data_IF_135060247860
#
_entry.id   IF_135060247860
#
_cell.length_a   1.000
_cell.length_b   1.000
_cell.length_c   1.000
_cell.angle_alpha   90.00
_cell.angle_beta   90.00
_cell.angle_gamma   90.00
#
_symmetry.space_group_name_H-M   'P 1'
#
loop_
_entity.id
_entity.type
_entity.pdbx_description
1 polymer ?
#
# COMPACT_ATOMS: atom_id res chain seq x y z
N UNK A 1 9.48 9.61 -4.32
CA UNK A 1 10.19 10.72 -3.37
C UNK A 1 9.85 10.13 -1.93
N UNK A 2 8.47 9.23 -1.97
CA UNK A 2 7.97 8.79 -0.10
C UNK A 2 8.88 7.57 -0.08
N UNK A 3 8.49 6.79 -1.32
CA UNK A 3 9.05 4.76 -0.54
C UNK A 3 10.42 5.18 -0.84
N UNK A 4 11.20 5.95 -1.34
CA UNK A 4 13.14 6.22 -1.78
C UNK A 4 13.37 6.65 -0.91
N UNK A 5 12.63 7.66 0.26
CA UNK A 5 13.14 7.50 2.33
C UNK A 5 13.28 6.99 2.68
N UNK A 6 15.06 7.06 3.34
CA UNK A 6 15.48 5.73 4.05
C UNK A 6 14.62 5.60 5.22
N UNK A 7 13.77 6.34 6.22
CA UNK A 7 13.11 5.75 7.11
C UNK A 7 11.96 4.92 6.72
N UNK A 8 11.24 4.84 5.05
CA UNK A 8 10.53 4.15 4.36
C UNK A 8 11.10 2.93 4.29
N UNK A 9 11.98 3.05 3.49
CA UNK A 9 12.47 1.28 3.29
C UNK A 9 13.34 0.64 4.03
N UNK A 10 13.50 1.66 5.52
CA UNK A 10 13.71 0.73 6.74
C UNK A 10 12.69 -0.06 7.14
N UNK A 11 11.22 0.39 7.56
CA UNK A 11 10.13 -0.33 7.79
C UNK A 11 9.87 -1.55 6.46
N UNK A 12 10.13 -0.99 5.40
CA UNK A 12 9.62 -1.54 4.18
C UNK A 12 10.75 -2.97 4.13
N UNK A 13 11.26 -3.01 4.46
CA UNK A 13 12.68 -4.21 4.66
C UNK A 13 12.31 -5.21 5.42
N UNK A 14 11.69 -5.46 6.05
CA UNK A 14 11.06 -6.06 7.12
C UNK A 14 9.22 -6.77 6.72
N UNK A 15 8.93 -6.14 5.28
CA UNK A 15 7.91 -6.80 4.71
C UNK A 15 8.08 -7.16 3.14
N UNK A 16 7.27 -8.15 3.18
CA UNK A 16 7.10 -8.59 1.72
C UNK A 16 6.48 -7.61 1.03
N UNK A 17 6.91 -6.88 0.19
CA UNK A 17 6.47 -5.75 -1.16
C UNK A 17 5.60 -6.84 -2.29
N UNK A 18 4.17 -6.65 -2.38
CA UNK A 18 3.37 -6.85 -3.84
C UNK A 18 3.30 -5.63 -4.31
N UNK A 19 3.16 -5.71 -5.82
CA UNK A 19 3.10 -4.12 -6.83
C UNK A 19 2.19 -5.03 -7.65
N UNK A 20 1.33 -4.38 -8.45
CA UNK A 20 0.27 -4.69 -9.24
C UNK A 20 0.72 -3.50 -10.62
N UNK A 21 1.08 -3.35 -11.19
CA UNK A 21 1.00 -2.76 -12.26
C UNK A 21 -0.05 -2.53 -13.01
N UNK A 22 -1.14 -1.54 -12.88
CA UNK A 22 -2.63 -1.37 -13.48
C UNK A 22 -2.63 -0.59 -14.86
N UNK A 23 -1.31 -0.65 -15.09
CA UNK A 23 -1.22 0.93 -15.95
C UNK A 23 -2.01 0.62 -17.57
N UNK A 24 -2.54 -0.99 -17.48
CA UNK A 24 -3.07 -1.37 -19.30
C UNK A 24 -4.72 -1.14 -18.90
N UNK A 25 -5.16 -0.91 -17.72
CA UNK A 25 -6.28 -0.87 -17.29
C UNK A 25 -7.11 -2.16 -18.12
N UNK A 26 -7.04 -3.40 -18.33
CA UNK A 26 -7.23 -4.25 -18.92
C UNK A 26 -8.68 -4.97 -17.57
N UNK A 27 -9.59 -5.62 -18.23
CA UNK A 27 -10.25 -6.31 -17.18
C UNK A 27 -10.03 -6.77 -16.20
N UNK A 28 -8.94 -7.61 -16.30
CA UNK A 28 -8.16 -7.72 -15.09
C UNK A 28 -8.02 -6.72 -13.71
N UNK A 29 -7.39 -5.60 -14.50
CA UNK A 29 -6.65 -4.48 -13.13
C UNK A 29 -7.99 -3.75 -13.05
N UNK A 30 -9.25 -3.75 -13.98
CA UNK A 30 -11.08 -3.21 -12.67
C UNK A 30 -11.04 -4.01 -12.42
N UNK A 31 -11.08 -5.27 -12.33
CA UNK A 31 -11.55 -6.78 -11.20
C UNK A 31 -10.99 -6.58 -10.22
N UNK A 32 -9.45 -6.66 -9.74
CA UNK A 32 -8.57 -6.04 -8.77
C UNK A 32 -8.68 -4.77 -8.27
N UNK A 33 -8.74 -4.27 -9.08
CA UNK A 33 -9.33 -2.55 -8.57
C UNK A 33 -10.65 -2.49 -7.63
N UNK A 34 -11.93 -2.90 -8.17
CA UNK A 34 -13.29 -3.24 -7.98
C UNK A 34 -12.69 -4.17 -6.50
N UNK A 35 -12.17 -5.04 -6.48
CA UNK A 35 -12.44 -5.88 -5.32
C UNK A 35 -11.49 -5.42 -4.13
N UNK A 36 -11.03 -4.35 -4.11
CA UNK A 36 -10.35 -3.84 -2.77
C UNK A 36 -11.21 -2.82 -3.16
N UNK A 37 -11.81 -2.03 -3.97
CA UNK A 37 -12.86 -0.77 -3.78
C UNK A 37 -11.97 0.44 -4.16
N UNK A 38 -10.55 0.64 -4.85
CA UNK A 38 -10.05 1.34 -5.64
C UNK A 38 -10.39 2.12 -7.15
N UNK A 39 -10.31 3.23 -7.12
CA UNK A 39 -10.39 4.06 -7.57
C UNK A 39 -9.49 4.45 -8.94
N UNK A 40 -8.25 4.01 -8.67
CA UNK A 40 -6.81 4.09 -9.35
C UNK A 40 -5.70 4.43 -8.44
N UNK A 41 -4.92 4.20 -8.98
CA UNK A 41 -3.59 3.99 -8.25
C UNK A 41 -3.17 5.65 -7.89
N UNK A 42 -2.23 5.91 -6.68
CA UNK A 42 -1.89 4.60 -5.79
C UNK A 42 -2.85 4.79 -4.72
N UNK A 43 -2.99 3.14 -4.66
CA UNK A 43 -3.84 2.41 -3.75
C UNK A 43 -2.26 1.21 -2.63
N UNK A 44 -2.49 1.40 -1.67
CA UNK A 44 -1.67 0.73 -1.04
C UNK A 44 -2.70 0.03 -0.14
N UNK A 45 -2.30 -1.40 -0.08
CA UNK A 45 -2.90 -2.30 0.65
C UNK A 45 -2.21 -2.96 2.07
N UNK A 46 -2.44 -3.29 3.19
CA UNK A 46 -1.61 -4.07 4.28
C UNK A 46 -2.20 -5.63 4.56
N UNK A 47 -1.67 -5.98 4.78
CA UNK A 47 -1.46 -7.63 5.14
C UNK A 47 -1.13 -7.99 5.52
N UNK A 48 -1.62 -8.56 6.86
CA UNK A 48 -0.67 -8.97 8.35
C UNK A 48 -1.61 -10.86 8.08
N UNK A 49 -0.81 -11.98 8.30
CA UNK A 49 -1.50 -13.52 8.37
C UNK A 49 -2.24 -13.76 7.31
N UNK A 50 -2.07 -13.15 6.24
CA UNK A 50 -3.10 -13.08 5.26
C UNK A 50 -4.27 -12.75 4.91
N UNK A 51 -4.60 -11.92 6.06
CA UNK A 51 -5.64 -11.28 6.19
C UNK A 51 -5.49 -9.83 5.93
N UNK A 52 -6.58 -8.67 5.52
CA UNK A 52 -6.01 -7.20 5.37
C UNK A 52 -6.11 -6.74 6.69
N UNK A 53 -4.97 -5.38 6.95
CA UNK A 53 -5.66 -4.29 8.16
C UNK A 53 -5.99 -3.79 7.86
N UNK A 54 -7.56 -3.69 8.05
CA UNK A 54 -8.37 -2.56 7.69
C UNK A 54 -8.19 -1.16 8.62
N UNK A 55 -8.14 -0.67 7.73
CA UNK A 55 -8.41 1.46 8.25
C UNK A 55 -7.27 1.49 7.88
N UNK A 56 -6.15 0.84 7.59
CA UNK A 56 -4.75 1.29 6.91
C UNK A 56 -4.55 1.66 5.82
N UNK A 57 -5.32 1.71 4.76
CA UNK A 57 -5.74 1.57 3.01
C UNK A 57 -4.85 2.91 2.96
N UNK A 58 -4.04 3.54 2.19
CA UNK A 58 -3.31 4.28 1.79
C UNK A 58 -4.13 4.52 0.29
N UNK A 59 -4.97 5.77 0.60
CA UNK A 59 -5.31 5.98 -1.55
C UNK A 59 -5.40 7.23 -2.12
N UNK A 60 -4.78 7.27 -2.87
CA UNK A 60 -3.99 8.20 -3.20
C UNK A 60 -2.78 8.63 -2.33
N UNK A 61 -2.64 9.75 -3.29
CA UNK A 61 -0.96 10.07 -2.66
C UNK A 61 -0.80 10.67 -1.13
N UNK A 62 0.50 10.31 -0.61
CA UNK A 62 0.66 10.74 0.88
C UNK A 62 1.83 11.22 0.65
N UNK A 63 2.36 12.11 1.40
CA UNK A 63 3.72 12.37 1.60
C UNK A 63 4.06 11.14 2.73
N UNK A 64 5.83 11.62 3.20
CA UNK A 64 6.78 10.85 3.86
C UNK A 64 6.28 10.96 5.31
N UNK A 65 5.74 11.82 6.12
CA UNK A 65 4.97 11.83 7.07
C UNK A 65 3.71 11.19 7.25
N UNK A 66 2.90 11.31 6.67
CA UNK A 66 1.76 10.79 6.49
C UNK A 66 1.80 8.86 6.26
N UNK A 67 2.31 8.51 5.18
CA UNK A 67 3.14 7.43 5.12
C UNK A 67 3.48 6.24 6.33
N UNK A 68 4.60 7.73 6.94
CA UNK A 68 5.15 6.66 8.06
C UNK A 68 4.21 6.58 9.13
N UNK A 69 3.19 7.54 9.11
CA UNK A 69 2.08 7.42 10.70
C UNK A 69 1.30 5.87 9.62
N UNK A 70 1.20 5.49 8.57
CA UNK A 70 0.59 4.52 8.33
C UNK A 70 0.95 3.44 8.45
N UNK A 71 2.29 3.06 8.04
CA UNK A 71 3.70 1.96 8.37
C UNK A 71 3.34 1.94 9.87
N UNK A 72 3.91 2.53 10.24
CA UNK A 72 3.81 2.64 12.22
C UNK A 72 2.33 2.03 12.76
N UNK A 73 1.44 2.13 12.09
CA UNK A 73 0.53 1.86 12.84
C UNK A 73 0.02 -0.06 12.08
N UNK A 74 0.81 -0.67 11.41
CA UNK A 74 0.99 -1.34 11.23
C UNK A 74 2.53 -2.47 11.60
N UNK A 75 3.56 -1.85 11.87
CA UNK A 75 4.38 -2.34 12.28
C UNK A 75 4.30 -3.33 13.65
N UNK A 76 4.56 -4.50 13.56
CA UNK A 76 4.48 -5.00 14.75
C UNK A 76 5.85 -5.35 15.92
N UNK A 77 5.26 -4.83 16.72
CA UNK A 77 6.52 -4.27 17.72
C UNK A 77 7.47 -5.98 18.23
#
# INVERSE_FOLDING_TARGET
MTFTDPLIRSQLAAMILLQADVTKNTDEDKELLKRFKLFGPPGIIFFRDGAEVTGTRVIGYQDVKQFNISLGSIAVK
#
